data_IF_738206103605
#
_entry.id   IF_738206103605
#
_cell.length_a   1.000
_cell.length_b   1.000
_cell.length_c   1.000
_cell.angle_alpha   90.00
_cell.angle_beta   90.00
_cell.angle_gamma   90.00
#
_symmetry.space_group_name_H-M   'P 1'
#
loop_
_entity.id
_entity.type
_entity.pdbx_description
1 polymer ?
#
# COMPACT_ATOMS: atom_id res chain seq x y z
N UNK A 1 8.60 -8.93 -33.03
CA UNK A 1 9.46 -8.67 -32.14
C UNK A 1 10.87 -9.97 -31.80
N UNK A 2 12.04 -9.94 -31.71
CA UNK A 2 12.66 -10.45 -31.28
C UNK A 2 13.11 -11.45 -30.13
N UNK A 3 13.21 -12.77 -30.26
CA UNK A 3 12.81 -13.33 -29.02
C UNK A 3 13.81 -12.57 -27.64
N UNK A 4 14.86 -12.29 -27.32
CA UNK A 4 15.25 -11.33 -26.40
C UNK A 4 14.37 -10.45 -25.73
N UNK A 5 13.16 -9.62 -26.93
CA UNK A 5 12.67 -8.52 -26.53
C UNK A 5 11.52 -9.32 -25.58
N UNK A 6 11.08 -10.53 -25.58
CA UNK A 6 10.04 -11.07 -25.29
C UNK A 6 10.23 -11.35 -24.09
N UNK A 7 11.47 -12.13 -23.45
CA UNK A 7 11.90 -12.55 -22.62
C UNK A 7 12.26 -11.64 -21.31
N UNK A 8 12.51 -10.90 -22.29
CA UNK A 8 12.75 -9.13 -21.08
C UNK A 8 11.78 -8.86 -20.31
N UNK A 9 10.80 -8.80 -21.32
CA UNK A 9 9.56 -8.24 -20.54
C UNK A 9 8.55 -9.04 -19.69
N UNK A 10 8.88 -10.34 -20.16
CA UNK A 10 8.09 -11.66 -19.14
C UNK A 10 9.03 -11.27 -17.76
N UNK A 11 10.58 -11.26 -17.23
CA UNK A 11 11.28 -10.74 -16.57
C UNK A 11 11.03 -9.25 -15.68
N UNK A 12 11.12 -8.49 -16.22
CA UNK A 12 10.16 -7.26 -15.72
C UNK A 12 9.12 -7.62 -15.47
N UNK A 13 8.23 -7.63 -15.75
CA UNK A 13 6.75 -8.36 -15.25
C UNK A 13 6.74 -8.82 -14.22
N UNK A 14 6.78 -10.06 -13.77
CA UNK A 14 7.48 -11.35 -12.76
C UNK A 14 8.41 -10.31 -11.59
N UNK A 15 9.30 -9.74 -12.27
CA UNK A 15 9.73 -8.86 -10.87
C UNK A 15 8.70 -7.83 -10.02
N UNK A 16 8.28 -7.18 -11.28
CA UNK A 16 7.15 -5.99 -10.58
C UNK A 16 5.97 -6.46 -10.23
N UNK A 17 5.41 -8.33 -9.92
CA UNK A 17 4.51 -8.52 -9.29
C UNK A 17 5.40 -9.22 -8.41
N UNK A 18 6.61 -9.71 -7.47
CA UNK A 18 7.08 -9.83 -6.39
C UNK A 18 7.27 -8.58 -5.69
N UNK A 19 7.67 -7.16 -6.43
CA UNK A 19 7.77 -6.02 -5.72
C UNK A 19 6.06 -5.44 -5.02
N UNK A 20 5.39 -5.34 -6.52
CA UNK A 20 3.93 -4.95 -5.71
C UNK A 20 3.70 -6.42 -4.37
N UNK A 21 3.92 -7.00 -4.80
CA UNK A 21 3.30 -8.42 -3.48
C UNK A 21 4.02 -7.91 -1.97
N UNK A 22 5.41 -7.83 -2.47
CA UNK A 22 6.34 -7.65 -1.01
C UNK A 22 5.56 -5.92 -0.68
N UNK A 23 5.08 -4.91 -1.28
CA UNK A 23 4.57 -3.80 -1.48
C UNK A 23 2.93 -3.71 -0.16
N UNK A 24 2.63 -4.74 -0.74
CA UNK A 24 1.40 -5.25 -0.06
C UNK A 24 1.24 -5.86 1.33
N UNK A 25 2.07 -6.77 1.40
CA UNK A 25 2.93 -6.87 2.94
C UNK A 25 3.46 -6.24 3.89
N UNK A 26 3.67 -5.02 3.16
CA UNK A 26 4.14 -3.62 4.22
C UNK A 26 3.30 -3.05 4.26
N UNK A 27 2.08 -2.48 3.63
CA UNK A 27 0.90 -2.10 3.65
C UNK A 27 0.31 -2.88 4.92
N UNK A 28 0.21 -4.15 4.75
CA UNK A 28 -0.43 -4.74 5.49
C UNK A 28 -0.08 -4.54 6.92
N UNK A 29 1.28 -4.78 7.21
CA UNK A 29 1.71 -4.26 8.65
C UNK A 29 1.70 -3.72 8.91
N UNK A 30 1.65 -1.90 8.32
CA UNK A 30 1.19 -0.67 8.73
C UNK A 30 0.08 -0.29 9.13
N UNK A 31 -0.76 -1.10 8.61
CA UNK A 31 -2.25 -1.07 8.93
C UNK A 31 -2.90 -1.81 9.97
N UNK A 32 -2.26 -2.82 10.47
CA UNK A 32 -2.48 -3.61 11.19
C UNK A 32 -1.79 -3.08 12.82
N UNK A 33 -0.73 -2.51 12.89
CA UNK A 33 0.23 -1.55 13.86
C UNK A 33 -0.73 -0.36 14.12
N UNK A 34 -1.01 0.13 12.95
CA UNK A 34 -2.31 1.74 12.95
C UNK A 34 -3.68 1.13 13.75
N UNK A 35 -4.24 0.57 13.22
CA UNK A 35 -5.05 -0.21 14.26
C UNK A 35 -5.13 -1.10 15.95
N UNK A 36 -3.96 -1.60 15.64
CA UNK A 36 -3.99 -1.70 17.20
C UNK A 36 -3.60 -0.25 17.88
N UNK A 37 -3.64 0.71 17.58
CA UNK A 37 -3.57 1.60 18.55
C UNK A 37 -4.42 3.27 18.19
N UNK A 38 -4.92 3.02 16.97
CA UNK A 38 -6.06 3.96 16.82
C UNK A 38 -7.53 3.48 17.78
N UNK A 39 -7.89 4.70 18.39
CA UNK A 39 -9.14 4.92 19.44
C UNK A 39 -9.65 6.10 19.32
N UNK A 40 -9.38 6.89 18.85
CA UNK A 40 -10.22 8.51 18.89
C UNK A 40 -10.94 8.95 17.77
N UNK A 41 -10.34 8.42 16.40
CA UNK A 41 -10.61 8.10 15.22
C UNK A 41 -11.27 7.35 14.50
N UNK A 42 -12.86 7.13 14.90
CA UNK A 42 -13.66 5.59 14.74
C UNK A 42 -13.60 5.84 13.07
N UNK A 43 -13.81 6.52 12.47
CA UNK A 43 -14.26 6.61 11.04
C UNK A 43 -12.96 6.00 9.92
N UNK A 44 -11.18 6.37 10.74
CA UNK A 44 -10.15 6.08 10.36
C UNK A 44 -9.62 4.88 10.41
N UNK A 45 -10.40 4.57 11.80
CA UNK A 45 -10.47 3.09 12.54
C UNK A 45 -11.38 1.98 11.92
N UNK A 46 -12.26 2.18 11.14
CA UNK A 46 -12.97 1.61 9.90
C UNK A 46 -12.75 1.63 8.62
N UNK A 47 -11.91 2.84 7.75
CA UNK A 47 -11.50 3.01 6.71
C UNK A 47 -10.06 1.58 6.80
N UNK A 48 -9.45 1.68 7.52
CA UNK A 48 -7.95 1.42 7.64
C UNK A 48 -8.85 -0.55 7.96
N UNK A 49 -9.86 -0.72 8.84
CA UNK A 49 -10.01 -2.34 8.87
C UNK A 49 -10.80 -2.62 7.16
N UNK A 50 -11.43 -1.73 6.73
CA UNK A 50 -11.73 -1.95 5.30
C UNK A 50 -10.96 -2.07 4.03
N UNK A 51 -9.72 -1.30 4.37
CA UNK A 51 -8.61 -1.20 3.31
C UNK A 51 -7.68 -2.40 3.95
N UNK A 52 -7.35 -2.75 4.94
CA UNK A 52 -7.07 -4.02 5.40
C UNK A 52 -7.05 -5.29 4.81
N UNK A 53 -9.06 -5.70 4.25
CA UNK A 53 -9.37 -6.84 3.93
C UNK A 53 -8.82 -6.33 2.42
N UNK A 54 -8.87 -5.28 1.77
CA UNK A 54 -8.34 -4.57 0.73
C UNK A 54 -7.32 -5.34 0.16
N UNK A 55 -6.41 -5.20 0.97
CA UNK A 55 -4.57 -5.58 0.91
C UNK A 55 -4.85 -7.10 1.25
N UNK A 56 -5.00 -7.80 1.98
CA UNK A 56 -5.01 -9.17 2.23
C UNK A 56 -5.59 -9.95 0.43
N UNK A 57 -6.71 -8.91 0.22
CA UNK A 57 -7.01 -10.03 -1.26
C UNK A 57 -6.14 -9.32 -2.31
N UNK A 58 -5.64 -8.35 -2.36
CA UNK A 58 -4.72 -8.27 -3.19
C UNK A 58 -3.09 -8.89 -3.40
N UNK A 59 -2.95 -9.19 -2.19
CA UNK A 59 -1.75 -10.36 -2.16
C UNK A 59 -2.15 -11.73 -2.19
N UNK A 60 -3.39 -12.12 -2.29
CA UNK A 60 -4.14 -13.58 -2.56
C UNK A 60 -4.19 -13.19 -4.28
N UNK A 61 -4.49 -11.89 -4.72
CA UNK A 61 -4.22 -12.22 -6.65
C UNK A 61 -3.17 -12.32 -6.88
N UNK A 62 -1.85 -11.00 -6.22
CA UNK A 62 -0.94 -11.53 -6.15
C UNK A 62 -0.41 -12.58 -6.04
N UNK A 63 0.32 -13.91 -5.77
CA UNK A 63 -0.33 -14.94 -5.14
C UNK A 63 -0.45 -15.79 -6.21
N UNK A 64 -1.72 -15.72 -6.67
CA UNK A 64 -2.28 -16.18 -8.08
C UNK A 64 -1.48 -16.17 -9.17
N UNK A 65 -1.40 -14.77 -9.23
CA UNK A 65 -0.55 -14.28 -10.62
C UNK A 65 0.81 -15.08 -10.46
N UNK A 66 1.67 -15.09 -9.82
CA UNK A 66 2.89 -15.07 -9.54
C UNK A 66 2.74 -16.62 -9.51
N UNK A 67 2.18 -17.93 -9.32
CA UNK A 67 1.91 -19.13 -9.32
C UNK A 67 1.87 -19.46 -10.93
N UNK A 68 1.30 -18.24 -11.48
CA UNK A 68 0.71 -18.69 -13.15
C UNK A 68 1.78 -18.78 -13.81
N UNK A 69 3.42 -18.13 -13.60
CA UNK A 69 4.52 -18.03 -14.14
C UNK A 69 5.56 -19.02 -13.72
N UNK A 70 5.09 -20.17 -13.23
CA UNK A 70 6.09 -21.24 -12.22
C UNK A 70 7.20 -20.59 -11.20
N UNK A 71 6.89 -19.39 -10.55
CA UNK A 71 8.03 -18.84 -9.84
C UNK A 71 7.32 -18.98 -8.61
N UNK A 72 7.84 -20.09 -8.19
CA UNK A 72 7.34 -20.53 -6.74
C UNK A 72 8.77 -20.03 -5.61
N UNK A 73 7.98 -18.72 -5.19
CA UNK A 73 8.71 -18.25 -3.82
C UNK A 73 10.34 -17.65 -4.20
N UNK A 74 11.06 -17.23 -4.30
CA UNK A 74 12.23 -16.23 -3.96
C UNK A 74 12.38 -15.79 -3.90
N UNK A 75 12.32 -14.74 -2.49
CA UNK A 75 13.48 -14.16 -1.48
C UNK A 75 13.43 -12.64 -2.29
N UNK A 76 12.30 -11.89 -1.81
CA UNK A 76 12.87 -10.48 -2.16
C UNK A 76 12.99 -9.54 -0.65
N UNK A 77 14.23 -9.91 -0.07
CA UNK A 77 14.81 -9.75 1.40
C UNK A 77 15.31 -7.83 1.08
N UNK A 78 15.40 -7.69 0.30
CA UNK A 78 16.22 -6.18 0.08
C UNK A 78 15.70 -5.25 -0.14
N UNK A 79 14.15 -4.96 -1.11
CA UNK A 79 13.58 -4.27 -1.56
C UNK A 79 12.64 -3.14 0.08
N UNK A 80 12.34 -4.55 0.82
CA UNK A 80 11.09 -4.19 1.55
C UNK A 80 12.12 -3.69 3.06
N UNK A 81 13.54 -4.01 3.10
CA UNK A 81 14.15 -3.88 4.03
C UNK A 81 15.00 -1.95 3.96
N UNK A 82 14.84 -1.18 2.62
CA UNK A 82 14.96 -0.28 2.79
C UNK A 82 14.24 0.94 2.64
N UNK A 83 12.39 0.24 2.33
CA UNK A 83 11.55 1.41 2.44
C UNK A 83 11.35 1.42 4.00
N UNK A 84 11.57 0.10 4.57
CA UNK A 84 11.27 0.14 6.29
C UNK A 84 12.52 0.90 6.96
N UNK A 85 13.38 1.18 6.55
CA UNK A 85 14.19 2.03 7.33
C UNK A 85 14.25 3.60 7.42
N UNK A 86 13.26 4.17 6.17
CA UNK A 86 12.91 5.16 6.17
C UNK A 86 11.85 5.20 6.83
N UNK A 87 11.03 4.56 7.36
CA UNK A 87 9.42 4.70 7.53
C UNK A 87 10.24 4.34 9.42
N UNK A 88 10.82 3.65 9.57
CA UNK A 88 11.10 3.87 11.05
C UNK A 88 11.96 4.55 11.44
N UNK A 89 12.51 5.82 10.50
CA UNK A 89 13.26 6.84 11.44
C UNK A 89 12.08 8.07 11.26
N UNK A 90 10.90 7.36 11.22
CA UNK A 90 9.55 8.60 11.34
C UNK A 90 8.74 8.24 12.40
N UNK A 91 9.35 6.34 12.86
CA UNK A 91 8.37 6.34 14.83
C UNK A 91 9.54 6.63 15.26
N UNK A 92 10.27 7.54 15.57
CA UNK A 92 11.28 7.78 16.74
C UNK A 92 10.67 9.35 16.95
N UNK A 93 9.91 10.04 16.36
CA UNK A 93 9.24 11.33 16.52
C UNK A 93 7.87 11.68 17.35
N UNK A 94 8.00 11.18 19.16
CA UNK A 94 7.40 12.22 19.78
C UNK A 94 6.07 11.91 19.62
N UNK A 95 5.56 11.33 20.97
CA UNK A 95 4.06 11.68 21.45
C UNK A 95 3.57 12.86 21.62
N UNK A 96 2.44 12.71 20.44
CA UNK A 96 0.96 13.51 20.43
C UNK A 96 -0.03 13.52 18.92
N UNK A 97 1.47 13.67 17.99
CA UNK A 97 0.81 13.83 16.29
C UNK A 97 0.56 12.75 15.49
N UNK A 98 0.86 11.49 16.39
CA UNK A 98 1.40 10.26 15.21
C UNK A 98 -0.10 10.48 14.22
N UNK A 99 -0.87 10.47 14.86
CA UNK A 99 -2.14 10.17 13.62
C UNK A 99 -1.99 11.59 12.39
N UNK A 100 -1.58 12.77 12.47
CA UNK A 100 -1.68 13.45 11.36
C UNK A 100 -0.05 12.78 10.75
N UNK A 101 0.99 12.31 11.25
CA UNK A 101 2.01 11.70 10.34
C UNK A 101 1.27 10.26 9.81
N UNK A 102 0.96 9.51 10.42
CA UNK A 102 0.10 7.99 9.73
C UNK A 102 -0.69 8.70 8.53
N UNK A 103 -1.74 9.73 8.52
CA UNK A 103 -2.20 9.93 7.59
C UNK A 103 -1.87 10.80 6.29
N UNK A 104 -0.36 11.13 6.60
CA UNK A 104 0.46 11.90 5.57
C UNK A 104 1.33 10.62 5.14
N UNK A 105 1.54 10.08 6.13
CA UNK A 105 2.32 8.16 5.75
C UNK A 105 1.23 7.66 4.15
N UNK A 106 0.23 7.30 5.09
CA UNK A 106 -0.62 6.89 4.06
C UNK A 106 -1.30 7.02 3.15
N UNK A 107 -1.47 8.21 2.88
CA UNK A 107 -1.79 9.02 1.86
C UNK A 107 -0.60 8.94 0.79
N UNK A 108 1.02 9.46 1.15
CA UNK A 108 2.16 8.96 0.71
C UNK A 108 2.76 7.69 -0.31
N UNK A 109 2.08 6.49 0.53
CA UNK A 109 2.02 5.18 0.51
C UNK A 109 0.97 4.79 -0.71
N UNK A 110 -0.26 5.21 -0.12
CA UNK A 110 -1.41 5.19 -1.20
C UNK A 110 -1.07 5.11 -2.82
N UNK A 111 0.03 6.84 -3.16
CA UNK A 111 0.30 7.17 -4.08
C UNK A 111 1.40 6.12 -4.79
N UNK A 112 2.39 5.94 -4.01
CA UNK A 112 3.49 4.91 -4.44
C UNK A 112 2.44 3.95 -5.14
N UNK A 113 1.63 3.15 -4.30
CA UNK A 113 1.38 2.02 -4.92
C UNK A 113 0.07 1.79 -6.20
N UNK A 114 -0.88 3.04 -6.22
CA UNK A 114 -0.83 3.39 -7.59
C UNK A 114 0.09 3.58 -8.60
N UNK A 115 0.94 4.31 -8.65
CA UNK A 115 2.08 4.66 -9.13
C UNK A 115 2.81 2.77 -9.68
N UNK A 116 3.14 2.30 -8.65
CA UNK A 116 3.65 0.72 -9.24
C UNK A 116 2.37 -0.25 -9.41
N UNK A 117 1.08 0.09 -9.62
CA UNK A 117 0.24 -1.11 -10.04
C UNK A 117 0.19 -0.30 -11.48
N UNK A 118 0.47 1.12 -11.87
CA UNK A 118 0.31 1.87 -13.04
C UNK A 118 1.49 1.58 -13.65
N UNK A 119 2.95 1.38 -13.38
CA UNK A 119 3.63 1.14 -14.03
C UNK A 119 3.66 -0.72 -14.96
N UNK A 120 3.12 -1.28 -13.34
CA UNK A 120 3.19 -3.13 -13.63
C UNK A 120 1.76 -3.17 -14.27
N UNK A 121 0.68 -2.91 -14.73
CA UNK A 121 -0.24 -3.31 -15.75
C UNK A 121 0.45 -2.84 -17.33
N UNK A 122 1.00 -1.70 -17.00
CA UNK A 122 1.79 -1.06 -18.54
C UNK A 122 2.66 -2.24 -19.31
N UNK A 123 3.66 -2.59 -18.33
CA UNK A 123 4.56 -3.91 -18.51
C UNK A 123 3.61 -5.13 -18.74
N UNK A 124 2.45 -5.31 -17.99
CA UNK A 124 1.73 -6.77 -18.24
C UNK A 124 1.11 -6.54 -20.00
N UNK A 125 0.53 -5.19 -20.27
CA UNK A 125 0.08 -4.97 -21.63
C UNK A 125 1.26 -5.13 -22.40
N UNK A 126 2.16 -4.63 -22.45
CA UNK A 126 3.46 -4.49 -23.02
C UNK A 126 3.60 -6.00 -23.83
N UNK A 127 3.88 -6.44 -22.60
CA UNK A 127 4.16 -8.73 -22.83
C UNK A 127 2.99 -9.42 -22.92
N UNK A 128 1.48 -8.77 -23.24
CA UNK A 128 0.26 -9.35 -24.16
C UNK A 128 -0.49 -10.24 -22.77
N UNK A 129 0.08 -9.66 -21.47
CA UNK A 129 -0.76 -10.25 -20.56
C UNK A 129 -1.84 -9.79 -20.12
N UNK A 130 -2.96 -10.02 -21.05
CA UNK A 130 -3.94 -9.13 -20.93
C UNK A 130 -5.08 -9.38 -19.55
N UNK A 131 -4.93 -10.51 -19.50
CA UNK A 131 -6.04 -11.03 -17.91
C UNK A 131 -5.21 -10.56 -16.85
N UNK A 132 -3.49 -10.96 -16.99
CA UNK A 132 -3.38 -10.45 -15.68
C UNK A 132 -3.31 -9.11 -15.01
N UNK A 133 -3.33 -8.04 -16.62
CA UNK A 133 -3.68 -6.49 -16.66
C UNK A 133 -4.96 -6.31 -15.92
N UNK A 134 -6.73 -7.11 -15.84
CA UNK A 134 -6.97 -7.13 -15.50
C UNK A 134 -7.50 -6.83 -14.14
N UNK A 135 -6.80 -7.95 -13.47
CA UNK A 135 -6.74 -8.54 -12.00
C UNK A 135 -6.05 -7.22 -11.34
N UNK A 136 -4.76 -6.61 -11.77
CA UNK A 136 -3.85 -5.97 -11.49
C UNK A 136 -4.84 -4.34 -11.47
N UNK A 137 -5.59 -4.28 -12.24
CA UNK A 137 -6.80 -3.05 -12.48
C UNK A 137 -7.69 -3.08 -11.23
N UNK A 138 -8.14 -4.19 -10.60
CA UNK A 138 -9.08 -4.45 -9.64
C UNK A 138 -8.26 -3.37 -8.57
N UNK A 139 -6.77 -3.79 -7.91
CA UNK A 139 -6.02 -3.47 -7.13
C UNK A 139 -6.03 -1.72 -7.10
N UNK A 140 -5.55 -1.26 -8.56
CA UNK A 140 -5.21 -0.20 -8.88
C UNK A 140 -6.94 0.69 -8.37
N UNK A 141 -7.27 0.69 -8.41
CA UNK A 141 -9.14 1.15 -7.96
C UNK A 141 -9.16 1.35 -6.89
N UNK A 142 -8.58 0.07 -5.99
CA UNK A 142 -9.05 -0.11 -4.42
C UNK A 142 -8.10 1.39 -4.01
N UNK A 143 -6.69 0.82 -4.58
CA UNK A 143 -5.51 2.09 -4.12
C UNK A 143 -6.33 3.37 -4.17
N UNK A 144 -6.78 3.36 -5.48
CA UNK A 144 -7.44 4.98 -6.31
C UNK A 144 -8.76 4.86 -5.20
N UNK A 145 -9.32 4.24 -4.49
CA UNK A 145 -10.48 5.04 -3.38
C UNK A 145 -10.06 4.78 -1.91
N UNK A 146 -8.76 4.19 -1.75
CA UNK A 146 -8.10 4.68 -0.39
C UNK A 146 -7.41 6.03 -0.58
N UNK A 147 -6.61 6.12 -1.31
CA UNK A 147 -5.75 7.39 -1.83
C UNK A 147 -7.07 8.48 -1.73
N UNK A 148 -8.04 8.33 -2.63
CA UNK A 148 -9.33 9.54 -2.83
C UNK A 148 -9.64 9.78 -1.07
N UNK A 149 -10.19 8.69 -0.38
CA UNK A 149 -10.73 9.22 0.49
C UNK A 149 -9.80 9.36 2.03
N UNK A 150 -8.55 8.90 2.01
CA UNK A 150 -7.67 10.14 2.76
C UNK A 150 -7.63 11.24 2.37
N UNK A 151 -7.38 11.84 0.80
CA UNK A 151 -7.13 13.15 0.82
C UNK A 151 -7.87 13.68 0.83
N UNK A 152 -9.19 13.71 0.90
CA UNK A 152 -10.69 14.27 1.45
C UNK A 152 -11.25 13.97 2.89
N UNK A 153 -10.40 13.74 3.57
CA UNK A 153 -10.62 13.93 4.93
C UNK A 153 -9.01 14.26 5.74
N UNK A 154 -7.93 14.82 5.11
CA UNK A 154 -6.74 14.96 5.79
C UNK A 154 -7.25 15.83 6.63
N UNK A 155 -8.26 17.05 6.49
CA UNK A 155 -8.77 18.44 7.07
C UNK A 155 -9.54 17.73 7.82
N UNK A 156 -10.79 17.14 8.27
CA UNK A 156 -11.21 16.65 8.83
C UNK A 156 -9.96 15.72 10.29
N UNK A 157 -9.53 14.65 10.02
CA UNK A 157 -8.83 14.58 10.63
C UNK A 157 -7.68 14.90 11.84
N UNK A 158 -7.73 16.79 10.53
CA UNK A 158 -6.50 17.69 11.43
C UNK A 158 -7.19 18.49 12.29
N UNK A 159 -8.42 18.72 12.11
CA UNK A 159 -9.22 19.21 13.04
C UNK A 159 -10.02 18.36 14.27
N UNK A 160 -9.83 17.57 14.14
CA UNK A 160 -10.41 16.67 15.25
C UNK A 160 -8.69 16.37 16.08
N UNK A 161 -7.71 16.53 15.68
CA UNK A 161 -6.75 16.09 16.56
C UNK A 161 -6.38 17.55 17.23
N UNK A 162 -6.81 18.95 16.58
CA UNK A 162 -6.86 19.94 17.48
C UNK A 162 -7.57 20.07 18.34
N UNK A 163 -8.79 19.78 18.38
CA UNK A 163 -10.23 19.90 18.69
C UNK A 163 -9.80 19.15 20.47
N UNK A 164 -9.36 18.01 20.34
CA UNK A 164 -8.98 17.07 21.25
C UNK A 164 -7.84 17.64 22.07
N UNK A 165 -6.87 18.42 21.62
CA UNK A 165 -5.65 18.76 21.87
C UNK A 165 -5.86 19.91 22.98
N UNK A 166 -7.19 20.94 22.31
CA UNK A 166 -7.34 21.90 22.63
C UNK A 166 -7.73 22.02 24.34
N UNK A 167 -8.90 21.09 24.03
CA UNK A 167 -9.64 20.22 25.27
C UNK A 167 -9.06 19.11 26.35
N UNK A 168 -7.67 19.35 25.99
CA UNK A 168 -7.24 18.49 27.11
C UNK A 168 -7.23 17.21 27.23
N UNK A 169 -8.04 16.29 26.38
CA UNK A 169 -7.73 15.18 26.37
C UNK A 169 -6.70 14.48 25.30
N UNK A 170 -6.08 13.56 25.79
CA UNK A 170 -5.40 13.12 24.98
C UNK A 170 -5.70 12.84 23.54
N UNK A 171 -5.44 13.51 22.73
CA UNK A 171 -5.50 13.40 20.96
C UNK A 171 -4.63 11.97 21.05
N UNK A 172 -4.62 10.99 21.84
CA UNK A 172 -4.08 9.71 21.46
C UNK A 172 -4.52 8.78 20.47
N UNK A 173 -3.90 8.11 19.63
CA UNK A 173 -4.39 7.51 18.83
C UNK A 173 -5.73 7.16 18.85
#
# INVERSE_FOLDING_TARGET
MSDGGSDTIRSEFITGLRNAHALEKQARQLIERQLERVKSYPDVAQKLRQHLDETNAQEERLDQLLARFDESRSVLKDMATQFMANMGAMTHAMADDEILKNTFANLAFENFEIASYRSLISIAKAGGFSQEAQVLQQSLNEELAMAKWIDEHVDDVTQQYLSLKASGQKADR
#
